data_IF_402604036012
#
_entry.id   IF_402604036012
#
_cell.length_a   1.000
_cell.length_b   1.000
_cell.length_c   1.000
_cell.angle_alpha   90.00
_cell.angle_beta   90.00
_cell.angle_gamma   90.00
#
_symmetry.space_group_name_H-M   'P 1'
#
loop_
_entity.id
_entity.type
_entity.pdbx_description
1 polymer ?
#
# COMPACT_ATOMS: atom_id res chain seq x y z
N UNK A 1 6.35 -12.51 3.16
CA UNK A 1 6.78 -12.16 1.69
C UNK A 1 7.67 -11.62 1.62
N UNK A 2 8.38 -11.89 0.42
CA UNK A 2 10.01 -11.46 0.23
C UNK A 2 9.91 -11.06 -1.46
N UNK A 3 9.75 -9.98 -1.91
CA UNK A 3 9.92 -9.76 -3.16
C UNK A 3 11.48 -8.54 -3.50
N UNK A 4 12.03 -9.12 -4.59
CA UNK A 4 12.98 -7.81 -4.82
C UNK A 4 12.95 -7.37 -6.10
N UNK A 5 12.93 -5.95 -5.94
CA UNK A 5 12.98 -5.01 -7.22
C UNK A 5 14.33 -4.58 -7.56
N UNK A 6 14.31 -3.29 -8.48
CA UNK A 6 15.16 -3.03 -8.93
C UNK A 6 16.19 -1.98 -7.90
N UNK A 7 14.71 -0.90 -7.04
CA UNK A 7 15.06 0.05 -6.08
C UNK A 7 14.78 -0.36 -4.69
N UNK A 8 13.82 -1.60 -4.62
CA UNK A 8 12.89 -1.51 -3.89
C UNK A 8 13.11 -2.69 -3.18
N UNK A 9 13.07 -3.80 -1.42
CA UNK A 9 12.67 -5.07 -1.18
C UNK A 9 11.21 -5.14 -0.62
N UNK A 10 10.50 -6.07 -0.72
CA UNK A 10 9.61 -6.10 0.34
C UNK A 10 9.92 -7.32 0.97
N UNK A 11 9.55 -7.33 2.21
CA UNK A 11 10.45 -8.19 3.63
C UNK A 11 9.18 -7.85 4.28
N UNK A 12 8.90 -8.94 5.80
CA UNK A 12 7.87 -8.85 6.51
C UNK A 12 8.35 -8.08 7.56
N UNK A 13 7.43 -7.44 8.09
CA UNK A 13 7.49 -5.75 9.47
C UNK A 13 8.69 -7.18 10.78
N UNK A 14 9.67 -6.51 11.48
CA UNK A 14 10.45 -7.06 12.80
C UNK A 14 10.40 -5.61 13.45
N UNK A 15 10.81 -6.09 14.76
CA UNK A 15 10.74 -5.06 15.52
C UNK A 15 12.26 -3.92 15.44
N UNK A 16 12.84 -4.63 14.79
CA UNK A 16 14.36 -3.56 14.54
C UNK A 16 13.81 -2.11 13.59
N UNK A 17 12.68 -2.29 13.08
CA UNK A 17 11.93 -1.59 12.22
C UNK A 17 11.63 -0.36 12.51
N UNK A 18 11.56 -0.20 14.67
CA UNK A 18 10.66 0.49 15.16
C UNK A 18 10.87 1.80 14.65
N UNK A 19 12.56 2.09 14.63
CA UNK A 19 12.85 3.72 14.76
C UNK A 19 12.41 4.04 13.24
N UNK A 20 12.98 3.70 11.95
CA UNK A 20 12.38 3.61 10.77
C UNK A 20 10.68 4.39 11.17
N UNK A 21 10.11 3.27 11.53
CA UNK A 21 8.58 2.69 11.73
C UNK A 21 8.52 4.54 12.21
N UNK A 22 8.29 4.44 13.59
CA UNK A 22 8.41 6.05 13.74
C UNK A 22 8.32 7.12 13.46
N UNK A 23 10.30 7.15 12.62
CA UNK A 23 10.14 8.28 11.71
C UNK A 23 9.08 8.67 11.22
N UNK A 24 8.75 7.48 9.98
CA UNK A 24 7.84 7.46 8.97
C UNK A 24 6.20 8.02 9.40
N UNK A 25 6.03 7.34 10.48
CA UNK A 25 4.53 7.50 10.79
C UNK A 25 4.46 8.81 11.74
N UNK A 26 5.62 9.31 12.68
CA UNK A 26 5.28 10.93 13.06
C UNK A 26 4.72 11.64 11.93
N UNK A 27 5.25 11.42 10.68
CA UNK A 27 4.55 12.92 9.54
C UNK A 27 3.44 12.96 9.64
N UNK A 28 3.08 14.19 9.65
CA UNK A 28 1.73 14.43 9.70
C UNK A 28 1.16 14.85 8.23
N UNK A 29 2.50 14.81 7.00
CA UNK A 29 1.88 14.86 6.21
C UNK A 29 1.54 13.55 5.79
N UNK A 30 2.17 12.23 6.08
CA UNK A 30 1.45 10.92 5.04
C UNK A 30 0.57 9.99 6.40
N UNK A 31 0.04 10.36 7.88
CA UNK A 31 -0.50 9.60 8.80
C UNK A 31 -1.84 10.03 7.93
N UNK A 32 -2.24 11.22 8.18
CA UNK A 32 -3.71 11.31 7.88
C UNK A 32 -3.97 11.06 6.23
N UNK A 33 -3.34 11.25 5.13
CA UNK A 33 -3.42 10.68 3.82
C UNK A 33 -3.47 8.81 3.94
N UNK A 34 -3.09 8.19 4.77
CA UNK A 34 -2.70 7.04 5.09
C UNK A 34 -3.72 6.51 5.76
N UNK A 35 -4.66 6.72 6.99
CA UNK A 35 -5.64 6.75 7.91
C UNK A 35 -5.36 6.57 9.18
N UNK A 36 -4.23 7.15 9.46
CA UNK A 36 -4.12 7.23 10.80
C UNK A 36 -3.10 8.31 11.59
N UNK A 37 -3.49 8.59 12.81
CA UNK A 37 -2.66 9.89 13.69
C UNK A 37 -1.17 9.75 13.60
N UNK A 38 -0.47 10.81 13.31
CA UNK A 38 1.02 11.10 13.39
C UNK A 38 1.05 10.30 14.81
N UNK A 39 2.36 9.76 14.96
CA UNK A 39 2.38 8.56 16.29
C UNK A 39 3.35 10.25 17.30
N UNK A 40 2.75 10.03 18.39
CA UNK A 40 3.65 11.30 19.38
C UNK A 40 4.93 10.89 20.03
N UNK A 41 5.12 9.42 19.80
CA UNK A 41 6.35 8.77 20.48
C UNK A 41 6.21 7.06 19.74
N UNK A 42 7.81 7.02 19.75
CA UNK A 42 8.43 5.49 19.83
C UNK A 42 7.25 4.28 20.35
N UNK A 43 6.77 4.42 21.49
CA UNK A 43 6.05 3.53 22.26
C UNK A 43 4.37 3.47 21.41
N UNK A 44 4.09 4.39 20.96
CA UNK A 44 2.98 4.02 20.23
C UNK A 44 3.32 3.61 18.72
N UNK A 45 4.29 4.00 18.46
CA UNK A 45 5.22 3.50 17.30
C UNK A 45 5.07 2.04 17.37
N UNK A 46 5.89 1.40 18.38
CA UNK A 46 5.82 0.24 18.72
C UNK A 46 4.91 -0.66 18.64
N UNK A 47 3.72 -0.15 19.45
CA UNK A 47 2.35 -0.86 19.88
C UNK A 47 1.75 -0.92 18.26
N UNK A 48 1.80 -0.41 17.68
CA UNK A 48 1.09 -0.30 15.98
C UNK A 48 1.78 -1.17 15.23
N UNK A 49 3.24 -1.30 15.39
CA UNK A 49 4.62 -2.24 14.56
C UNK A 49 4.19 -3.43 15.44
N UNK A 50 3.76 -4.03 16.52
CA UNK A 50 3.40 -5.09 16.96
C UNK A 50 2.27 -5.60 16.27
N UNK A 51 1.61 -5.03 16.53
CA UNK A 51 -0.25 -5.78 16.00
C UNK A 51 0.08 -5.62 14.46
N UNK A 52 0.92 -4.88 13.34
CA UNK A 52 1.11 -5.25 12.29
C UNK A 52 1.85 -6.58 12.05
N UNK A 53 3.35 -6.41 12.97
CA UNK A 53 3.44 -7.87 12.81
C UNK A 53 3.06 -8.96 12.77
N UNK A 54 1.92 -9.07 14.14
CA UNK A 54 1.12 -10.21 14.79
C UNK A 54 0.02 -10.70 13.20
N UNK A 55 -0.59 -9.29 12.65
CA UNK A 55 -1.94 -9.18 11.88
C UNK A 55 -0.84 -10.16 10.56
N UNK A 56 0.31 -9.98 10.27
CA UNK A 56 0.85 -10.29 8.77
C UNK A 56 0.32 -10.34 7.59
N UNK A 57 -0.50 -8.99 7.02
CA UNK A 57 -1.11 -8.17 6.01
C UNK A 57 -0.27 -6.89 5.26
N UNK A 58 0.81 -6.49 6.62
CA UNK A 58 1.40 -5.64 6.09
C UNK A 58 2.83 -5.79 6.09
N UNK A 59 3.53 -5.57 5.24
CA UNK A 59 4.99 -5.75 4.74
C UNK A 59 5.73 -4.31 4.44
N UNK A 60 6.95 -4.51 5.30
CA UNK A 60 8.00 -3.23 4.57
C UNK A 60 8.35 -3.01 3.44
N UNK A 61 8.76 -1.63 3.02
CA UNK A 61 9.33 -1.54 2.26
C UNK A 61 10.43 -0.88 2.46
N UNK A 62 11.64 -1.31 2.11
CA UNK A 62 12.73 -1.14 2.28
C UNK A 62 13.82 -0.95 0.88
N UNK A 63 14.67 0.25 1.02
CA UNK A 63 15.45 0.01 0.32
C UNK A 63 16.56 -0.73 -0.53
N UNK A 64 17.10 -1.09 -1.41
CA UNK A 64 18.17 -2.37 -1.98
C UNK A 64 19.38 -2.20 -0.94
N UNK A 65 19.68 -1.21 -0.87
CA UNK A 65 20.92 -0.94 -0.42
C UNK A 65 21.39 -0.61 1.12
N UNK A 66 20.28 0.15 1.85
CA UNK A 66 20.45 0.84 3.20
C UNK A 66 19.62 -0.25 3.69
N UNK A 67 18.66 -1.47 3.56
CA UNK A 67 17.80 -2.44 4.31
C UNK A 67 16.91 -1.18 5.52
N UNK A 68 16.67 -0.14 4.76
CA UNK A 68 16.16 0.98 5.37
C UNK A 68 14.32 0.72 5.24
N UNK A 69 13.80 0.83 6.32
CA UNK A 69 12.55 1.14 6.32
C UNK A 69 11.69 2.66 5.83
N UNK A 70 11.46 2.50 4.79
CA UNK A 70 11.27 3.74 3.75
C UNK A 70 9.46 3.94 3.51
N UNK A 71 8.72 2.63 3.88
CA UNK A 71 7.20 2.43 4.05
C UNK A 71 6.86 1.16 4.05
N UNK A 72 5.50 1.22 4.28
CA UNK A 72 5.09 -0.36 4.01
C UNK A 72 4.01 -0.43 2.95
N UNK A 73 3.38 -1.42 2.67
CA UNK A 73 2.23 -2.13 2.05
C UNK A 73 1.88 -3.42 2.08
N UNK A 74 0.31 -3.40 2.54
CA UNK A 74 -0.61 -4.07 2.67
C UNK A 74 -1.49 -4.97 2.13
N UNK A 75 -1.45 -6.14 2.08
CA UNK A 75 -2.07 -6.67 1.61
C UNK A 75 -3.61 -7.27 2.37
N UNK A 76 -4.51 -7.17 2.48
CA UNK A 76 -5.65 -7.34 2.91
C UNK A 76 -6.83 -8.39 2.18
N UNK A 77 -7.30 -9.13 3.50
CA UNK A 77 -8.72 -9.93 2.79
C UNK A 77 -10.26 -9.55 3.16
N UNK A 78 -9.85 -8.11 3.26
CA UNK A 78 -11.48 -7.28 2.61
C UNK A 78 -11.18 -6.45 1.88
N UNK A 79 -12.05 -5.97 1.15
CA UNK A 79 -12.41 -5.11 0.67
C UNK A 79 -13.52 -4.30 0.57
N UNK A 80 -13.98 -3.79 -0.01
CA UNK A 80 -15.55 -3.09 -0.72
C UNK A 80 -16.36 -4.59 -0.88
N UNK A 81 -15.76 -5.14 -2.05
CA UNK A 81 -16.65 -6.75 -3.00
C UNK A 81 -16.16 -7.63 -1.53
N UNK A 82 -17.23 -8.31 -0.95
CA UNK A 82 -17.41 -9.08 -0.04
C UNK A 82 -17.10 -10.90 -0.23
N UNK A 83 -16.51 -11.12 -0.85
CA UNK A 83 -16.20 -12.58 -1.37
C UNK A 83 -14.57 -13.07 -1.28
N UNK A 84 -14.52 -14.33 -1.46
CA UNK A 84 -13.31 -15.02 -0.98
C UNK A 84 -11.98 -14.47 -1.61
N UNK A 85 -12.61 -14.07 -2.91
CA UNK A 85 -10.91 -13.94 -4.04
C UNK A 85 -10.81 -12.36 -4.33
N UNK A 86 -10.86 -11.47 -3.29
CA UNK A 86 -10.92 -10.12 -3.43
C UNK A 86 -9.80 -10.23 -2.29
N UNK A 87 -8.85 -9.49 -3.18
CA UNK A 87 -7.79 -8.85 -1.78
C UNK A 87 -7.65 -7.09 -1.87
N UNK A 88 -7.65 -6.18 -1.25
CA UNK A 88 -7.43 -5.27 -1.09
C UNK A 88 -5.77 -4.75 -0.66
N UNK A 89 -5.43 -3.58 -1.68
CA UNK A 89 -4.03 -2.78 -1.06
C UNK A 89 -3.98 -1.65 -0.77
N UNK A 90 -3.21 -1.69 0.18
CA UNK A 90 -3.10 -0.19 1.15
C UNK A 90 -1.39 -0.41 1.03
N UNK A 91 -0.89 1.29 1.00
CA UNK A 91 0.77 1.39 1.02
C UNK A 91 0.48 2.90 1.23
N UNK A 92 2.07 3.24 1.94
CA UNK A 92 2.41 4.54 2.29
C UNK A 92 4.04 4.21 2.09
N UNK A 93 4.18 5.75 1.82
CA UNK A 93 5.80 5.94 1.37
C UNK A 93 6.38 7.54 2.31
N UNK A 94 7.33 7.34 2.95
CA UNK A 94 8.26 8.24 3.61
C UNK A 94 8.04 9.32 2.61
N UNK A 95 8.02 10.35 2.75
CA UNK A 95 8.08 12.04 1.98
C UNK A 95 9.30 12.04 1.37
N UNK A 96 10.31 11.85 1.74
CA UNK A 96 11.42 11.98 0.90
C UNK A 96 11.64 11.24 -0.19
N UNK A 97 11.16 9.79 -0.18
CA UNK A 97 11.05 8.94 -0.92
C UNK A 97 9.94 9.13 -2.41
N UNK A 98 9.51 10.10 -2.19
CA UNK A 98 8.03 10.37 -3.23
C UNK A 98 8.64 10.82 -4.46
N UNK A 99 8.19 10.56 -5.42
CA UNK A 99 8.22 10.97 -6.83
C UNK A 99 9.32 10.24 -7.82
N UNK A 100 10.21 9.39 -6.73
CA UNK A 100 11.20 8.65 -7.37
C UNK A 100 10.92 7.47 -7.69
N UNK A 101 9.36 7.02 -7.82
CA UNK A 101 9.09 5.68 -8.78
C UNK A 101 9.02 4.21 -7.68
N UNK A 102 9.64 4.58 -6.25
CA UNK A 102 9.84 3.70 -5.41
C UNK A 102 8.43 2.56 -5.03
N UNK A 103 7.02 3.58 -4.83
CA UNK A 103 5.87 3.06 -4.68
C UNK A 103 5.05 2.24 -6.16
N UNK A 104 5.44 2.80 -7.38
CA UNK A 104 4.92 2.49 -8.21
C UNK A 104 5.70 1.13 -8.44
N UNK A 105 7.07 0.80 -8.36
CA UNK A 105 7.61 -0.50 -8.45
C UNK A 105 6.99 -1.66 -7.57
N UNK A 106 7.09 -1.04 -5.82
CA UNK A 106 6.48 -1.72 -4.90
C UNK A 106 5.29 -2.32 -5.24
N UNK A 107 4.32 -1.54 -5.78
CA UNK A 107 2.86 -2.02 -6.07
C UNK A 107 3.10 -2.73 -7.05
N UNK A 108 3.85 -2.57 -8.20
CA UNK A 108 3.92 -3.89 -9.23
C UNK A 108 4.48 -5.34 -8.90
N UNK A 109 5.16 -4.91 -8.34
CA UNK A 109 5.72 -6.54 -7.03
C UNK A 109 4.90 -6.92 -6.68
N UNK A 110 3.77 -6.31 -5.64
CA UNK A 110 2.56 -6.83 -4.89
C UNK A 110 1.75 -7.39 -5.93
N UNK A 111 1.07 -6.54 -7.11
CA UNK A 111 0.48 -6.76 -8.07
C UNK A 111 1.19 -8.32 -8.52
N UNK A 112 2.17 -8.84 -9.06
CA UNK A 112 2.24 -9.87 -9.75
C UNK A 112 2.14 -10.97 -8.86
N UNK A 113 2.86 -10.78 -7.47
CA UNK A 113 2.88 -11.69 -6.51
C UNK A 113 1.55 -12.06 -6.32
N UNK A 114 0.36 -11.06 -6.10
CA UNK A 114 -1.23 -11.12 -5.38
C UNK A 114 -2.03 -12.27 -6.70
N UNK A 115 -1.46 -12.02 -8.03
CA UNK A 115 -2.13 -12.77 -9.24
C UNK A 115 -1.49 -13.97 -9.92
N UNK A 116 -0.04 -14.60 -9.10
CA UNK A 116 0.87 -15.62 -9.57
C UNK A 116 0.84 -16.64 -8.38
N UNK A 117 0.69 -16.13 -7.32
CA UNK A 117 0.88 -16.85 -6.18
C UNK A 117 -0.01 -16.71 -5.16
N UNK A 118 -1.21 -16.16 -4.94
CA UNK A 118 -2.60 -16.55 -4.63
C UNK A 118 -3.83 -16.65 -5.41
N UNK A 119 -4.84 -17.28 -4.63
CA UNK A 119 -6.14 -17.51 -5.50
C UNK A 119 -6.79 -16.47 -5.54
N UNK A 120 -6.24 -14.79 -5.85
CA UNK A 120 -7.28 -13.61 -5.82
C UNK A 120 -7.45 -13.79 -7.37
N UNK A 121 -8.96 -13.45 -7.29
CA UNK A 121 -9.81 -12.68 -9.00
C UNK A 121 -9.51 -11.24 -9.07
N UNK A 122 -9.70 -10.57 -8.18
CA UNK A 122 -9.74 -8.92 -7.98
C UNK A 122 -9.20 -8.13 -7.04
N UNK A 123 -7.89 -7.67 -7.00
CA UNK A 123 -7.19 -6.13 -6.31
C UNK A 123 -7.68 -4.97 -6.24
N UNK A 124 -8.29 -4.71 -5.18
CA UNK A 124 -8.72 -3.24 -5.23
C UNK A 124 -7.87 -2.30 -3.95
N UNK A 125 -7.94 -1.10 -4.79
CA UNK A 125 -7.36 -0.20 -3.85
C UNK A 125 -8.33 0.96 -4.10
N UNK A 126 -8.05 1.88 -2.99
CA UNK A 126 -8.52 2.71 -2.58
C UNK A 126 -7.17 4.25 -2.15
N UNK A 127 -8.44 6.04 -2.40
CA UNK A 127 -7.87 6.71 -1.82
C UNK A 127 -8.54 7.50 -1.25
N UNK A 128 -8.28 8.60 -0.27
CA UNK A 128 -9.16 9.87 0.12
C UNK A 128 -9.14 10.72 -1.70
N UNK A 129 -9.74 11.54 -1.65
CA UNK A 129 -9.97 12.44 -2.89
C UNK A 129 -8.96 12.76 -3.35
N UNK A 130 -8.66 14.30 -2.47
CA UNK A 130 -7.33 14.87 -1.95
C UNK A 130 -5.83 14.21 -2.15
N UNK A 131 -5.73 12.92 -2.31
CA UNK A 131 -4.45 12.09 -2.18
C UNK A 131 -4.06 12.15 -3.65
N UNK A 132 -3.87 12.80 -3.71
CA UNK A 132 -2.96 12.86 -5.57
C UNK A 132 -1.78 11.82 -6.16
N UNK A 133 -0.91 11.85 -4.84
CA UNK A 133 0.14 11.18 -5.29
C UNK A 133 0.09 9.45 -4.81
N UNK A 134 -0.99 9.22 -4.14
CA UNK A 134 -1.93 7.83 -4.17
C UNK A 134 -2.10 7.44 -5.61
N UNK A 135 -3.26 8.52 -6.08
CA UNK A 135 -4.16 8.61 -7.23
C UNK A 135 -2.96 7.81 -8.55
N UNK A 136 -1.83 9.14 -8.41
CA UNK A 136 -0.80 8.88 -9.33
C UNK A 136 -0.16 7.01 -9.62
N UNK A 137 -0.19 6.46 -8.45
CA UNK A 137 0.62 5.37 -8.00
C UNK A 137 -0.62 4.39 -8.77
N UNK A 138 -1.92 4.17 -8.71
CA UNK A 138 -3.00 3.81 -8.87
C UNK A 138 -3.17 3.62 -10.26
N UNK A 139 -2.94 4.89 -11.11
CA UNK A 139 -3.32 4.52 -11.99
C UNK A 139 -2.09 3.97 -13.18
N UNK A 140 -0.90 4.49 -12.89
CA UNK A 140 0.27 3.96 -13.14
C UNK A 140 0.61 2.78 -13.34
N UNK A 141 0.20 2.23 -12.09
CA UNK A 141 -0.20 0.68 -12.24
C UNK A 141 -1.06 0.01 -12.74
N UNK A 142 -1.79 0.61 -13.64
CA UNK A 142 -2.79 -0.19 -14.74
C UNK A 142 -4.50 -0.69 -14.04
N UNK A 143 -4.28 -0.44 -12.73
CA UNK A 143 -5.86 -0.31 -12.13
C UNK A 143 -7.20 0.48 -12.64
N UNK A 144 -8.28 -0.13 -12.86
CA UNK A 144 -9.03 0.79 -13.38
C UNK A 144 -10.34 1.59 -12.31
N UNK A 145 -10.38 2.41 -12.71
CA UNK A 145 -11.66 3.40 -11.92
C UNK A 145 -12.54 2.72 -11.90
N UNK A 146 -13.49 2.50 -10.58
CA UNK A 146 -14.51 1.86 -10.16
C UNK A 146 -15.72 2.67 -9.78
N UNK A 147 -15.17 4.13 -9.32
CA UNK A 147 -16.31 5.14 -8.39
C UNK A 147 -15.79 5.83 -7.22
N UNK A 148 -16.65 6.64 -6.87
CA UNK A 148 -16.40 7.32 -6.01
C UNK A 148 -17.47 7.23 -4.86
N UNK A 149 -16.98 6.79 -3.61
CA UNK A 149 -17.92 6.69 -2.79
C UNK A 149 -17.48 7.74 -1.34
N UNK A 150 -18.98 9.08 -1.75
CA UNK A 150 -19.58 9.85 -0.76
C UNK A 150 -19.06 9.80 0.88
N UNK A 151 -18.75 10.47 1.53
CA UNK A 151 -18.59 10.26 3.12
C UNK A 151 -17.89 9.01 3.39
N UNK A 152 -16.87 8.63 2.60
CA UNK A 152 -16.62 7.12 3.09
C UNK A 152 -16.13 6.73 4.55
N UNK A 153 -15.28 7.63 4.98
CA UNK A 153 -14.65 7.14 6.17
C UNK A 153 -14.41 8.74 7.25
N UNK A 154 -14.92 8.66 8.21
CA UNK A 154 -14.04 10.09 9.39
C UNK A 154 -12.80 9.61 9.86
N UNK A 155 -12.00 10.75 9.58
CA UNK A 155 -10.76 10.79 9.83
C UNK A 155 -11.10 10.78 11.55
N UNK A 156 -9.59 10.64 12.03
CA UNK A 156 -9.10 10.88 13.79
C UNK A 156 -9.35 12.66 13.99
N UNK A 157 -9.05 13.43 12.83
CA UNK A 157 -9.72 14.76 13.43
C UNK A 157 -11.19 15.48 13.11
N UNK A 158 -11.98 13.90 12.76
CA UNK A 158 -13.48 14.54 12.63
C UNK A 158 -13.83 14.76 11.01
N UNK A 159 -13.05 14.87 10.28
CA UNK A 159 -13.07 15.22 9.09
C UNK A 159 -13.82 14.15 8.30
N UNK A 160 -14.77 14.47 7.52
CA UNK A 160 -15.63 13.16 7.10
C UNK A 160 -14.96 13.29 5.42
N UNK A 161 -14.84 12.03 4.87
CA UNK A 161 -13.90 12.21 3.73
C UNK A 161 -14.17 11.26 2.10
N UNK A 162 -14.22 11.80 1.11
CA UNK A 162 -15.06 11.04 -0.03
C UNK A 162 -13.34 10.40 -0.33
N UNK A 163 -13.92 8.74 -0.63
CA UNK A 163 -12.75 7.65 -1.25
C UNK A 163 -13.36 7.49 -2.99
N UNK A 164 -12.21 7.39 -3.88
CA UNK A 164 -11.88 7.23 -5.15
C UNK A 164 -11.74 5.50 -4.66
N UNK A 165 -12.06 4.66 -5.86
CA UNK A 165 -11.74 3.05 -5.68
C UNK A 165 -11.38 3.05 -6.77
N UNK A 166 -10.54 1.97 -7.01
CA UNK A 166 -10.67 1.13 -8.43
C UNK A 166 -10.04 -0.49 -8.08
N UNK A 167 -10.28 -1.09 -9.33
CA UNK A 167 -9.12 -2.32 -9.30
C UNK A 167 -8.76 -3.17 -10.30
N UNK A 168 -8.02 -4.49 -10.29
CA UNK A 168 -7.38 -4.95 -11.20
C UNK A 168 -7.98 -6.10 -11.13
N UNK A 169 -8.72 -7.14 -12.37
CA UNK A 169 -8.82 -8.12 -12.28
C UNK A 169 -7.82 -9.12 -12.83
N UNK A 170 -8.25 -10.57 -12.42
CA UNK A 170 -6.75 -11.11 -12.69
C UNK A 170 -7.11 -11.03 -14.39
N UNK A 171 -7.39 -11.16 -15.23
CA UNK A 171 -7.78 -11.12 -16.91
C UNK A 171 -7.10 -9.63 -17.17
N UNK A 172 -7.29 -8.63 -16.41
CA UNK A 172 -6.43 -7.04 -16.38
C UNK A 172 -5.32 -7.49 -16.76
N UNK A 173 -4.78 -8.08 -15.55
CA UNK A 173 -3.50 -8.37 -15.35
C UNK A 173 -2.95 -9.37 -15.95
N UNK A 174 -3.40 -10.35 -16.85
CA UNK A 174 -2.86 -11.17 -17.93
C UNK A 174 -2.48 -10.08 -19.22
N UNK A 175 -3.89 -9.86 -19.46
CA UNK A 175 -3.80 -8.69 -20.75
C UNK A 175 -2.78 -7.66 -20.36
N UNK A 176 -2.36 -6.70 -19.50
CA UNK A 176 -1.64 -6.51 -19.47
C UNK A 176 -0.12 -6.85 -19.64
N UNK A 177 0.46 -8.09 -19.09
CA UNK A 177 1.48 -8.56 -19.13
C UNK A 177 1.64 -9.24 -20.15
N UNK A 178 0.62 -9.80 -21.24
CA UNK A 178 0.34 -10.43 -22.23
C UNK A 178 1.08 -9.57 -23.40
N UNK A 179 1.09 -8.24 -23.48
CA UNK A 179 1.24 -7.06 -23.79
C UNK A 179 3.18 -6.69 -23.79
N UNK A 180 3.22 -7.02 -22.70
CA UNK A 180 5.17 -6.87 -22.23
C UNK A 180 5.87 -8.14 -22.44
N UNK A 181 5.42 -9.34 -23.25
CA UNK A 181 5.88 -10.53 -24.01
C UNK A 181 6.16 -10.52 -25.31
N UNK A 182 5.37 -9.29 -25.88
CA UNK A 182 5.44 -9.35 -27.35
C UNK A 182 6.99 -8.78 -28.10
N UNK A 183 7.38 -7.71 -27.02
CA UNK A 183 8.69 -7.33 -27.56
C UNK A 183 9.82 -7.41 -27.48
#
# INVERSE_FOLDING_TARGET
MHLIGQKIRIRDLNFNDVDDFYEFGKNPNIGPMAGWKPFPNKEVARRMLSSLILNKETYAITEVDSKKLIGTISIYNNGIRKYKYVKSLGFSLAEEYHNKGYMTEAVKLVINYVFTKTDCEVLEVGHHVDNYASKRVIEKCGFYYNGRLEKFKALYDGRVVDADFYSMTKEDYERMTRRWIKF
#
